data_IF_114316325422
#
_entry.id   IF_114316325422
#
_cell.length_a   1.000
_cell.length_b   1.000
_cell.length_c   1.000
_cell.angle_alpha   90.00
_cell.angle_beta   90.00
_cell.angle_gamma   90.00
#
_symmetry.space_group_name_H-M   'P 1'
#
loop_
_entity.id
_entity.type
_entity.pdbx_description
1 polymer ?
#
# COMPACT_ATOMS: atom_id res chain seq x y z
N UNK A 1 -24.26 -5.31 29.32
CA UNK A 1 -23.77 -3.89 29.03
C UNK A 1 -22.47 -4.37 30.06
N UNK A 2 -21.53 -4.31 29.09
CA UNK A 2 -20.04 -4.45 29.74
C UNK A 2 -19.39 -2.95 30.43
N UNK A 3 -18.48 -3.01 31.57
CA UNK A 3 -17.73 -1.61 31.40
C UNK A 3 -17.37 -1.27 30.38
N UNK A 4 -16.86 -1.61 29.47
CA UNK A 4 -16.73 -1.03 28.41
C UNK A 4 -16.94 -0.07 27.52
N UNK A 5 -18.68 -0.56 27.18
CA UNK A 5 -19.59 0.58 26.47
C UNK A 5 -20.03 1.37 27.56
N UNK A 6 -19.86 1.38 28.76
CA UNK A 6 -20.61 2.52 29.69
C UNK A 6 -19.38 3.36 29.34
N UNK A 7 -18.09 3.25 29.21
CA UNK A 7 -17.28 4.01 29.46
C UNK A 7 -16.92 4.79 28.12
N UNK A 8 -17.54 3.91 26.55
CA UNK A 8 -17.50 4.33 25.41
C UNK A 8 -18.55 5.44 25.61
N UNK A 9 -19.45 4.63 26.18
CA UNK A 9 -21.01 6.08 26.10
C UNK A 9 -20.38 7.50 27.26
N UNK A 10 -19.86 7.41 28.57
CA UNK A 10 -19.70 8.52 29.12
C UNK A 10 -18.62 9.27 28.49
N UNK A 11 -17.69 8.37 28.01
CA UNK A 11 -16.83 9.69 26.53
C UNK A 11 -17.19 10.68 25.30
N UNK A 12 -18.20 10.33 24.98
CA UNK A 12 -18.69 10.90 24.02
C UNK A 12 -19.51 12.22 24.28
N UNK A 13 -19.86 12.52 25.74
CA UNK A 13 -20.30 13.51 26.32
C UNK A 13 -19.18 14.15 27.21
N UNK A 14 -17.87 14.04 26.79
CA UNK A 14 -16.65 14.70 27.41
C UNK A 14 -16.51 16.47 26.91
N UNK A 15 -16.66 17.05 28.08
CA UNK A 15 -16.56 18.25 27.52
C UNK A 15 -15.42 19.29 26.44
N UNK A 16 -15.73 19.90 25.68
CA UNK A 16 -14.44 20.16 24.23
C UNK A 16 -13.06 20.69 24.91
N UNK A 17 -12.68 20.77 26.25
CA UNK A 17 -11.40 21.40 26.18
C UNK A 17 -10.60 20.62 26.59
N UNK A 18 -10.14 19.11 26.26
CA UNK A 18 -9.07 18.82 26.25
C UNK A 18 -9.15 17.93 25.12
N UNK A 19 -9.70 17.99 23.77
CA UNK A 19 -9.62 17.63 22.96
C UNK A 19 -8.03 17.50 22.34
N UNK A 20 -7.10 17.06 22.09
CA UNK A 20 -6.02 17.24 21.65
C UNK A 20 -6.19 17.16 19.72
N UNK A 21 -6.47 18.28 19.15
CA UNK A 21 -6.89 18.23 17.76
C UNK A 21 -5.67 18.42 17.26
N UNK A 22 -5.03 17.77 16.03
CA UNK A 22 -3.90 17.64 15.54
C UNK A 22 -4.05 18.74 14.76
N UNK A 23 -2.94 19.57 14.88
CA UNK A 23 -3.07 21.22 14.28
C UNK A 23 -2.07 20.94 12.70
N UNK A 24 -2.90 21.05 11.65
CA UNK A 24 -2.24 21.07 10.29
C UNK A 24 -0.91 21.79 10.19
N UNK A 25 0.38 20.70 10.14
CA UNK A 25 1.42 22.04 9.65
C UNK A 25 1.83 22.11 8.16
N UNK A 26 1.62 23.48 7.95
CA UNK A 26 2.11 23.90 6.13
C UNK A 26 3.71 24.03 6.42
N UNK A 27 4.33 22.81 5.61
CA UNK A 27 5.74 23.30 5.33
C UNK A 27 6.40 23.67 3.87
N UNK A 28 5.38 24.55 3.31
CA UNK A 28 5.59 24.97 1.97
C UNK A 28 5.84 23.87 0.88
N UNK A 29 5.95 22.94 1.22
CA UNK A 29 6.52 22.11 -0.35
C UNK A 29 5.12 21.44 -0.81
N UNK A 30 5.23 21.51 -2.10
CA UNK A 30 3.98 20.36 -3.23
C UNK A 30 3.83 19.16 -2.32
N UNK A 31 2.19 19.27 -1.75
CA UNK A 31 1.63 17.95 -1.20
C UNK A 31 0.77 18.20 -0.44
N UNK A 32 0.20 16.91 0.02
CA UNK A 32 -0.87 17.38 1.20
C UNK A 32 -0.24 18.06 2.62
N UNK A 33 -0.54 18.56 3.49
CA UNK A 33 -0.13 18.77 5.01
C UNK A 33 -0.20 18.08 5.38
N UNK A 34 0.59 17.39 6.35
CA UNK A 34 0.57 16.15 8.00
C UNK A 34 0.00 16.86 8.54
N UNK A 35 -0.93 16.07 9.49
CA UNK A 35 -1.27 16.61 10.41
C UNK A 35 -0.20 15.96 11.80
N UNK A 36 0.37 17.36 12.64
CA UNK A 36 1.17 17.12 13.57
C UNK A 36 0.75 16.93 14.76
N UNK A 37 0.88 16.23 15.17
CA UNK A 37 0.83 15.31 16.83
C UNK A 37 1.98 15.80 17.76
N UNK A 38 1.65 15.87 18.58
CA UNK A 38 2.28 16.27 19.99
C UNK A 38 2.92 15.24 20.64
N UNK A 39 4.61 15.00 20.09
CA UNK A 39 5.11 13.92 20.58
C UNK A 39 5.00 13.37 22.18
N UNK A 40 4.90 14.76 23.06
CA UNK A 40 4.66 14.05 24.41
C UNK A 40 3.63 13.17 24.59
N UNK A 41 2.59 13.94 24.17
CA UNK A 41 1.08 13.55 24.80
C UNK A 41 0.84 11.89 23.72
N UNK A 42 1.58 11.92 22.71
CA UNK A 42 1.28 10.86 22.03
C UNK A 42 2.26 9.85 22.73
N UNK A 43 3.50 10.07 23.39
CA UNK A 43 4.30 8.70 24.00
C UNK A 43 3.45 8.40 25.35
N UNK A 44 2.92 9.57 25.98
CA UNK A 44 2.06 9.45 27.19
C UNK A 44 0.70 8.13 27.24
N UNK A 45 0.07 8.37 26.12
CA UNK A 45 -0.87 8.11 25.79
C UNK A 45 -0.79 6.34 25.12
N UNK A 46 0.48 6.21 24.20
CA UNK A 46 0.48 5.26 23.83
C UNK A 46 1.34 3.95 24.77
N UNK A 47 1.38 4.51 26.09
CA UNK A 47 2.03 3.71 27.25
C UNK A 47 0.95 3.22 28.08
N UNK A 48 -0.10 3.81 27.73
CA UNK A 48 -1.35 3.65 28.44
C UNK A 48 -2.12 2.81 27.28
N UNK A 49 -2.60 3.27 26.32
CA UNK A 49 -3.58 2.61 25.27
C UNK A 49 -2.91 2.21 23.95
N UNK A 50 -2.78 0.87 23.77
CA UNK A 50 -1.79 0.36 22.46
C UNK A 50 -2.87 0.11 21.51
N UNK A 51 -3.92 0.85 21.21
CA UNK A 51 -4.60 0.89 19.99
C UNK A 51 -4.80 2.01 19.42
N UNK A 52 -3.93 2.03 17.85
CA UNK A 52 -3.63 3.27 17.08
C UNK A 52 -5.12 3.76 16.88
N UNK A 53 -6.17 2.94 16.43
CA UNK A 53 -7.24 3.24 15.78
C UNK A 53 -8.08 4.42 17.16
N UNK A 54 -8.01 3.88 18.01
CA UNK A 54 -8.27 4.99 19.16
C UNK A 54 -7.92 5.96 19.67
N UNK A 55 -6.57 5.67 19.33
CA UNK A 55 -5.58 7.27 19.10
C UNK A 55 -6.16 8.17 18.20
N UNK A 56 -6.37 7.54 16.64
CA UNK A 56 -6.83 8.56 15.63
C UNK A 56 -8.13 9.04 15.73
N UNK A 57 -9.30 8.46 16.52
CA UNK A 57 -10.43 8.78 16.73
C UNK A 57 -10.12 10.51 17.46
N UNK A 58 -9.29 9.84 19.05
CA UNK A 58 -9.15 11.14 19.30
C UNK A 58 -8.44 12.09 19.16
N UNK A 59 -7.23 12.18 18.13
CA UNK A 59 -6.67 13.47 17.38
C UNK A 59 -7.48 13.66 16.62
N UNK A 60 -8.72 13.36 15.58
CA UNK A 60 -9.10 13.19 14.56
C UNK A 60 -8.39 13.19 13.40
N UNK A 61 -7.32 11.95 12.99
CA UNK A 61 -6.90 11.43 11.96
C UNK A 61 -6.52 10.20 11.38
N UNK A 62 -5.98 9.85 10.75
CA UNK A 62 -6.07 8.27 10.23
C UNK A 62 -5.43 7.22 11.12
N UNK A 63 -5.60 6.45 11.74
CA UNK A 63 -4.77 5.77 12.35
C UNK A 63 -3.47 5.26 11.92
N UNK A 64 -3.14 5.41 10.78
CA UNK A 64 -1.92 5.07 9.95
C UNK A 64 -0.88 6.25 9.84
N UNK A 65 -1.53 7.23 10.09
CA UNK A 65 -0.99 8.53 10.78
C UNK A 65 -0.26 8.65 12.15
N UNK A 66 -1.16 8.13 12.88
CA UNK A 66 -0.89 8.07 14.37
C UNK A 66 0.58 6.72 14.60
N UNK A 67 0.47 5.70 13.36
CA UNK A 67 1.25 4.18 13.76
C UNK A 67 2.58 4.95 13.06
N UNK A 68 2.50 6.22 12.25
CA UNK A 68 3.53 6.40 11.18
C UNK A 68 4.60 7.09 12.56
N UNK A 69 3.39 8.43 13.09
CA UNK A 69 3.99 9.28 14.24
C UNK A 69 4.39 8.15 15.43
N UNK A 70 4.12 7.25 15.94
CA UNK A 70 4.67 6.37 16.87
C UNK A 70 6.16 5.76 16.59
N UNK A 71 6.03 5.02 15.22
CA UNK A 71 7.60 4.61 14.82
C UNK A 71 8.17 5.82 14.95
N UNK A 72 7.84 7.37 14.00
CA UNK A 72 9.17 8.04 14.04
C UNK A 72 9.61 8.13 15.32
N UNK A 73 8.85 8.39 15.94
CA UNK A 73 9.43 8.55 17.64
C UNK A 73 9.87 7.36 18.44
N UNK A 74 10.06 6.59 17.28
CA UNK A 74 10.40 5.01 18.48
C UNK A 74 9.79 4.45 19.22
N UNK A 75 8.35 5.43 19.35
CA UNK A 75 7.34 4.66 20.63
C UNK A 75 6.75 2.85 20.05
N UNK A 76 6.98 2.62 18.91
CA UNK A 76 6.37 1.28 18.43
C UNK A 76 7.40 1.01 17.31
N UNK A 77 7.99 -0.07 17.37
CA UNK A 77 8.89 -0.73 16.77
C UNK A 77 8.43 -1.29 15.14
N UNK A 78 8.66 -1.11 14.39
CA UNK A 78 8.35 -1.64 12.31
C UNK A 78 7.65 -3.12 12.72
N UNK A 79 6.62 -3.21 12.31
CA UNK A 79 6.11 -4.14 12.22
C UNK A 79 6.86 -5.48 11.77
N UNK A 80 6.98 -6.57 11.84
CA UNK A 80 7.42 -7.56 11.15
C UNK A 80 7.01 -7.74 9.90
N UNK A 81 7.79 -7.76 8.94
CA UNK A 81 6.86 -8.19 7.37
C UNK A 81 6.35 -9.63 7.46
N UNK A 82 5.41 -9.70 6.44
CA UNK A 82 4.39 -10.83 6.39
C UNK A 82 5.43 -12.06 6.29
N UNK A 83 5.75 -13.46 6.91
CA UNK A 83 6.12 -14.28 6.53
C UNK A 83 5.17 -15.35 7.31
N UNK A 84 5.90 -16.72 6.41
CA UNK A 84 5.23 -17.72 6.66
C UNK A 84 6.01 -18.89 7.42
N UNK A 85 6.07 -19.33 8.08
CA UNK A 85 6.63 -20.27 8.93
C UNK A 85 6.45 -22.06 7.97
N UNK A 86 7.85 -22.55 7.88
CA UNK A 86 7.76 -23.77 7.12
C UNK A 86 8.50 -24.36 8.07
N UNK A 87 7.67 -25.90 8.49
CA UNK A 87 8.93 -26.55 8.84
C UNK A 87 9.26 -27.96 7.68
N UNK A 88 10.21 -28.05 8.08
CA UNK A 88 11.17 -29.20 6.68
C UNK A 88 11.06 -30.28 7.70
N UNK A 89 11.68 -31.27 7.01
CA UNK A 89 11.66 -32.93 7.10
C UNK A 89 12.32 -32.74 7.94
N UNK A 90 13.52 -32.40 8.64
CA UNK A 90 13.69 -32.44 10.33
C UNK A 90 13.51 -32.02 11.27
N UNK A 91 12.45 -31.01 11.23
CA UNK A 91 11.60 -30.97 12.51
C UNK A 91 12.21 -29.06 12.37
N UNK A 92 13.05 -28.70 11.48
CA UNK A 92 13.63 -27.36 11.88
C UNK A 92 12.60 -26.10 10.80
N UNK A 93 12.51 -25.14 11.96
CA UNK A 93 11.64 -23.99 11.10
C UNK A 93 12.10 -22.95 10.25
N UNK A 94 11.57 -23.15 9.67
CA UNK A 94 12.38 -21.51 8.39
C UNK A 94 11.29 -20.50 8.39
N UNK A 95 11.61 -19.77 8.13
CA UNK A 95 10.67 -17.86 8.20
C UNK A 95 10.69 -18.20 6.69
N UNK A 96 9.72 -18.02 6.09
CA UNK A 96 9.93 -17.86 4.63
C UNK A 96 9.01 -16.68 4.38
N UNK A 97 9.87 -15.36 3.45
CA UNK A 97 8.98 -14.56 3.19
C UNK A 97 8.89 -14.48 1.57
N UNK A 98 7.58 -15.00 0.95
CA UNK A 98 6.84 -15.06 -0.11
C UNK A 98 6.42 -13.79 -0.56
N UNK A 99 6.67 -13.31 -2.03
CA UNK A 99 6.76 -12.16 -1.90
C UNK A 99 4.90 -12.37 -2.34
N UNK A 100 4.14 -11.49 -2.43
CA UNK A 100 2.40 -12.00 -2.14
C UNK A 100 2.28 -11.42 -4.29
N UNK A 101 3.19 -11.02 -4.76
CA UNK A 101 3.14 -11.05 -6.24
C UNK A 101 3.64 -12.00 -7.08
N UNK A 102 2.92 -12.26 -7.87
CA UNK A 102 3.26 -13.76 -8.61
C UNK A 102 5.11 -13.77 -9.59
N UNK A 103 5.23 -14.06 -9.92
CA UNK A 103 6.36 -14.04 -10.48
C UNK A 103 6.44 -14.01 -11.93
N UNK A 104 6.78 -13.49 -12.18
CA UNK A 104 7.11 -12.87 -13.79
C UNK A 104 6.93 -14.23 -14.96
N UNK A 105 6.43 -14.15 -15.91
CA UNK A 105 6.26 -15.19 -16.90
C UNK A 105 7.46 -14.83 -17.49
N UNK A 106 8.50 -16.13 -17.65
CA UNK A 106 9.45 -16.66 -18.79
C UNK A 106 8.96 -16.53 -19.73
N UNK A 107 8.27 -15.61 -20.65
CA UNK A 107 7.70 -16.03 -21.60
C UNK A 107 8.98 -15.18 -22.58
N UNK A 108 8.84 -15.94 -23.94
CA UNK A 108 10.12 -15.42 -25.29
C UNK A 108 9.27 -14.16 -25.76
N UNK A 109 10.39 -13.21 -26.31
CA UNK A 109 9.83 -12.35 -27.37
C UNK A 109 8.98 -12.66 -28.03
N UNK A 110 9.42 -13.75 -29.13
CA UNK A 110 8.75 -13.90 -30.04
C UNK A 110 6.91 -14.60 -29.55
N UNK A 111 7.08 -15.16 -28.65
CA UNK A 111 5.60 -15.56 -28.43
C UNK A 111 4.54 -14.37 -27.33
N UNK A 112 5.23 -13.47 -26.99
CA UNK A 112 4.81 -12.08 -26.61
C UNK A 112 4.09 -11.23 -27.93
N UNK A 113 5.22 -11.04 -28.50
CA UNK A 113 4.97 -10.60 -30.27
C UNK A 113 3.70 -11.52 -30.63
N UNK A 114 3.25 -13.06 -30.83
CA UNK A 114 2.00 -13.37 -31.28
C UNK A 114 1.17 -12.87 -30.30
N UNK A 115 1.14 -12.80 -28.93
CA UNK A 115 -0.05 -12.62 -28.05
C UNK A 115 -0.44 -11.35 -28.18
N UNK A 116 0.72 -10.20 -28.37
CA UNK A 116 0.47 -9.06 -28.46
C UNK A 116 -1.01 -8.58 -29.90
N UNK A 117 -0.19 -9.18 -31.33
CA UNK A 117 -0.87 -9.45 -31.95
C UNK A 117 -2.14 -9.89 -32.05
N UNK A 118 -2.21 -10.73 -31.33
CA UNK A 118 -3.96 -11.41 -31.19
C UNK A 118 -4.39 -10.43 -30.21
N UNK A 119 -4.07 -9.54 -29.06
CA UNK A 119 -4.61 -8.94 -28.28
C UNK A 119 -5.29 -8.03 -29.63
N UNK A 120 -4.44 -6.81 -30.09
CA UNK A 120 -4.25 -5.94 -31.13
C UNK A 120 -5.52 -6.16 -31.91
N UNK A 121 -5.05 -7.19 -33.15
CA UNK A 121 -6.58 -7.58 -33.77
C UNK A 121 -7.52 -7.79 -33.08
N UNK A 122 -7.58 -7.72 -31.74
CA UNK A 122 -9.04 -7.66 -31.57
C UNK A 122 -9.68 -6.56 -31.10
N UNK A 123 -8.70 -5.96 -30.26
CA UNK A 123 -8.71 -4.43 -30.08
C UNK A 123 -7.66 -3.31 -30.39
N UNK A 124 -7.85 -2.83 -31.43
CA UNK A 124 -7.09 -1.45 -32.14
C UNK A 124 -6.55 -0.55 -30.89
N UNK A 125 -7.57 0.15 -30.23
CA UNK A 125 -7.60 0.96 -29.60
C UNK A 125 -6.56 0.42 -28.22
N UNK A 126 -6.26 -0.84 -27.89
CA UNK A 126 -5.72 -1.16 -26.97
C UNK A 126 -4.42 -0.18 -26.31
N UNK A 127 -4.56 0.72 -25.38
CA UNK A 127 -3.06 1.48 -24.63
C UNK A 127 -2.55 0.24 -23.87
N UNK A 128 -1.38 0.55 -23.86
CA UNK A 128 -0.40 -1.15 -23.13
C UNK A 128 -1.16 -1.42 -21.40
N UNK A 129 -1.50 -0.40 -20.64
CA UNK A 129 -2.32 -0.58 -19.26
C UNK A 129 -3.60 -1.76 -19.84
N UNK A 130 -3.92 -1.53 -20.77
CA UNK A 130 -5.47 -2.56 -20.96
C UNK A 130 -4.31 -3.80 -21.93
N UNK A 131 -3.75 -3.92 -22.49
CA UNK A 131 -2.55 -4.77 -22.99
C UNK A 131 -2.19 -5.47 -21.91
N UNK A 132 -1.58 -4.95 -20.87
CA UNK A 132 -0.61 -5.39 -20.15
C UNK A 132 -1.70 -6.69 -18.61
N UNK A 133 -3.67 -5.42 -18.63
CA UNK A 133 -4.43 -6.56 -18.44
C UNK A 133 -4.68 -7.12 -18.81
N UNK A 134 -4.77 -7.64 -20.14
CA UNK A 134 -5.29 -8.77 -20.96
C UNK A 134 -4.39 -9.85 -20.91
N UNK A 135 -2.94 -9.44 -20.72
CA UNK A 135 -2.35 -10.43 -20.78
C UNK A 135 -1.94 -10.88 -19.28
N UNK A 136 -2.29 -10.33 -18.28
CA UNK A 136 -2.40 -11.00 -16.76
C UNK A 136 -3.59 -11.28 -16.63
N UNK A 137 -4.49 -11.54 -17.19
CA UNK A 137 -6.24 -12.58 -17.33
C UNK A 137 -5.77 -13.58 -18.19
N UNK A 138 -4.79 -13.28 -19.21
CA UNK A 138 -4.19 -14.95 -19.83
C UNK A 138 -3.10 -15.61 -18.96
N UNK A 139 -2.59 -15.08 -17.72
CA UNK A 139 -1.75 -15.57 -16.80
C UNK A 139 -0.63 -15.14 -16.74
N UNK A 140 -0.48 -14.32 -17.87
CA UNK A 140 1.11 -13.89 -18.45
C UNK A 140 1.40 -12.52 -17.49
N UNK A 141 2.35 -12.48 -16.50
CA UNK A 141 2.60 -11.66 -16.10
C UNK A 141 4.31 -10.72 -17.19
N UNK A 142 3.90 -9.62 -17.56
CA UNK A 142 4.96 -9.50 -18.50
C UNK A 142 5.13 -7.58 -17.51
N UNK A 143 6.63 -7.47 -18.05
CA UNK A 143 6.58 -5.77 -17.54
C UNK A 143 6.20 -5.12 -18.51
N UNK A 144 6.24 -3.53 -18.08
CA UNK A 144 5.55 -2.49 -19.03
C UNK A 144 6.73 -2.45 -20.20
N UNK A 145 8.02 -2.33 -19.79
CA UNK A 145 9.10 -2.45 -20.81
C UNK A 145 9.22 -2.69 -21.89
N UNK A 146 9.05 -4.57 -21.09
CA UNK A 146 9.24 -5.58 -22.12
C UNK A 146 7.25 -5.64 -23.17
N UNK A 147 6.68 -4.86 -22.84
CA UNK A 147 5.51 -4.83 -23.11
C UNK A 147 5.63 -3.69 -24.85
N UNK A 148 6.44 -2.56 -24.10
CA UNK A 148 6.56 -1.32 -25.14
C UNK A 148 7.72 -1.80 -26.20
N UNK A 149 8.50 -2.45 -25.58
CA UNK A 149 9.55 -3.53 -26.64
C UNK A 149 8.92 -4.01 -27.78
N UNK A 150 8.43 -5.07 -27.41
CA UNK A 150 7.30 -5.77 -28.01
C UNK A 150 6.31 -5.19 -29.01
N UNK A 151 5.58 -4.10 -28.68
CA UNK A 151 4.94 -3.59 -29.37
C UNK A 151 5.75 -2.42 -30.37
N UNK A 152 6.86 -2.23 -30.09
CA UNK A 152 7.94 -1.57 -31.12
C UNK A 152 8.42 -2.42 -32.27
N UNK A 153 8.59 -3.70 -32.02
CA UNK A 153 8.49 -4.55 -32.94
C UNK A 153 7.63 -4.56 -33.74
N UNK A 154 6.66 -5.22 -33.31
CA UNK A 154 5.24 -5.47 -33.99
C UNK A 154 4.96 -5.04 -34.64
N UNK A 155 4.72 -3.30 -34.31
CA UNK A 155 3.75 -2.28 -34.54
C UNK A 155 5.17 -0.79 -35.38
N UNK A 156 6.38 -0.95 -35.22
CA UNK A 156 7.07 -0.43 -35.55
C UNK A 156 7.00 0.78 -34.37
N UNK A 157 7.85 1.86 -34.96
CA UNK A 157 7.57 2.70 -33.46
C UNK A 157 6.20 3.73 -34.08
N UNK A 158 5.60 3.79 -32.43
CA UNK A 158 4.59 4.44 -32.09
C UNK A 158 4.81 6.39 -32.72
N UNK A 159 4.20 6.40 -34.29
CA UNK A 159 4.23 8.17 -34.18
C UNK A 159 3.37 8.60 -32.91
N UNK A 160 4.29 8.83 -32.25
CA UNK A 160 3.67 9.79 -31.24
C UNK A 160 3.69 11.37 -31.36
N UNK A 161 2.47 11.96 -31.99
CA UNK A 161 2.52 13.11 -32.30
C UNK A 161 2.90 13.76 -31.12
N UNK A 162 3.42 14.44 -31.65
CA UNK A 162 5.21 15.37 -30.54
C UNK A 162 3.72 16.24 -30.28
N UNK A 163 3.91 16.74 -28.52
CA UNK A 163 2.93 17.57 -27.91
C UNK A 163 2.10 18.72 -28.43
#
# INVERSE_FOLDING_TARGET
MTACEALLRAWKSTPPLLQPKSKVFYTGRKGRPRAGIDLTVLGLLTQTHRSAAWLADLFGTHPRTVTHHQQCAGLKGAGQAPFQTVVDANGQEHQIHRPTRPEMSDISDEELDKLLNGIVGRCPGYGCGQIKDALNRLGHRVCRQHIDASKKRVHGPNLTFSQ
#
